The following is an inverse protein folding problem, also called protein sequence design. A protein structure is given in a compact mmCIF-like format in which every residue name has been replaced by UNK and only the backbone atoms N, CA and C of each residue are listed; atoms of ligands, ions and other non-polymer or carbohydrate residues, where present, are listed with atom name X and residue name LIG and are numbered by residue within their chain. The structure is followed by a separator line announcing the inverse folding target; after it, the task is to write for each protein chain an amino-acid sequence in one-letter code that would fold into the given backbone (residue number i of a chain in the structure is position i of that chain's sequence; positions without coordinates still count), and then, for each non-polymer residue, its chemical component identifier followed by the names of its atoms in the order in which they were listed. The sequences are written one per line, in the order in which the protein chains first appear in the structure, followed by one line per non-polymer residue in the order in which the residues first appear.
data_IF_564039662383
#
_entry.id   IF_564039662383
#
_cell.length_a   1.000
_cell.length_b   1.000
_cell.length_c   1.000
_cell.angle_alpha   90.00
_cell.angle_beta   90.00
_cell.angle_gamma   90.00
#
_symmetry.space_group_name_H-M   'P 1'
#
loop_
_entity.id
_entity.type
_entity.pdbx_description
1 polymer ?
#
# COMPACT_ATOMS: atom_id res chain seq x y z
N UNK A 1 -6.88 -1.46 -0.41
CA UNK A 1 -6.20 -0.45 -1.55
C UNK A 1 -6.98 -0.43 -2.84
N UNK A 2 -7.34 -1.97 -3.05
CA UNK A 2 -8.17 -2.19 -4.68
C UNK A 2 -9.27 -1.45 -4.46
N UNK A 3 -10.47 -1.31 -3.56
CA UNK A 3 -11.49 -0.63 -3.66
C UNK A 3 -11.47 0.88 -3.64
N UNK A 4 -10.17 1.79 -3.63
CA UNK A 4 -10.24 2.77 -3.93
C UNK A 4 -9.63 3.48 -5.04
N UNK A 5 -9.23 2.46 -5.34
CA UNK A 5 -8.38 2.76 -7.15
C UNK A 5 -9.33 2.06 -7.78
N UNK A 6 -10.43 1.58 -7.71
CA UNK A 6 -11.31 1.25 -8.67
C UNK A 6 -12.74 2.59 -8.94
N UNK A 7 -12.16 3.25 -7.91
CA UNK A 7 -13.24 4.67 -8.14
C UNK A 7 -12.21 5.51 -8.98
N UNK A 8 -11.07 5.45 -9.50
CA UNK A 8 -10.34 6.86 -10.36
C UNK A 8 -9.59 5.84 -11.21
N UNK A 9 -9.89 4.47 -11.43
CA UNK A 9 -9.09 3.93 -12.44
C UNK A 9 -10.45 3.28 -13.21
N UNK A 10 -10.18 3.32 -14.82
CA UNK A 10 -10.89 2.70 -15.68
C UNK A 10 -11.21 1.44 -15.49
N UNK A 11 -10.19 0.23 -15.05
CA UNK A 11 -10.13 -0.95 -14.46
C UNK A 11 -9.11 -1.02 -13.43
N UNK A 12 -9.50 -1.76 -13.11
CA UNK A 12 -8.46 -2.77 -11.57
C UNK A 12 -8.48 -4.29 -11.49
N UNK A 13 -7.44 -4.91 -11.73
CA UNK A 13 -7.55 -6.21 -11.60
C UNK A 13 -6.85 -6.48 -10.27
N UNK A 14 -7.62 -6.62 -9.48
CA UNK A 14 -7.39 -6.77 -7.67
C UNK A 14 -6.79 -8.86 -7.71
N UNK A 15 -5.67 -8.41 -7.15
CA UNK A 15 -4.98 -10.17 -6.48
C UNK A 15 -4.43 -10.18 -5.24
N UNK A 16 -4.52 -10.90 -4.26
CA UNK A 16 -3.74 -10.81 -2.85
C UNK A 16 -3.66 -12.64 -2.69
N UNK A 17 -2.69 -12.72 -2.08
CA UNK A 17 -2.70 -14.47 -1.08
C UNK A 17 -3.28 -14.56 -0.50
N UNK A 18 -4.29 -13.26 0.35
CA UNK A 18 -5.47 -13.73 0.73
C UNK A 18 -6.94 -13.57 -0.07
N UNK A 19 -8.08 -13.83 0.77
CA UNK A 19 -9.47 -13.85 0.35
C UNK A 19 -9.84 -12.74 1.10
N UNK A 20 -9.94 -11.47 0.52
CA UNK A 20 -10.15 -10.74 1.51
C UNK A 20 -12.07 -10.69 1.83
N UNK A 21 -12.98 -11.11 0.79
CA UNK A 21 -13.99 -11.10 0.91
C UNK A 21 -14.85 -9.83 0.20
N UNK A 22 -14.04 -9.17 -0.65
CA UNK A 22 -14.35 -7.99 -1.45
C UNK A 22 -14.96 -8.64 -2.58
N UNK A 23 -16.37 -8.23 -3.23
CA UNK A 23 -16.46 -8.89 -4.70
C UNK A 23 -15.86 -8.46 -5.83
N UNK A 24 -14.82 -7.36 -5.78
CA UNK A 24 -14.35 -6.76 -6.83
C UNK A 24 -12.92 -7.41 -6.05
N UNK A 25 -12.43 -8.26 -5.65
CA UNK A 25 -11.20 -9.26 -5.74
C UNK A 25 -11.39 -10.30 -7.12
N UNK A 26 -10.78 -10.28 -7.76
CA UNK A 26 -10.27 -10.77 -8.83
C UNK A 26 -9.81 -12.46 -8.98
N UNK A 27 -9.05 -12.23 -8.01
CA UNK A 27 -8.32 -13.15 -7.61
C UNK A 27 -7.29 -14.07 -6.14
N UNK A 28 -7.41 -15.21 -6.14
CA UNK A 28 -5.95 -15.31 -5.50
C UNK A 28 -4.95 -15.63 -5.46
N UNK A 29 -3.78 -15.22 -5.91
CA UNK A 29 -2.49 -15.31 -6.65
C UNK A 29 -1.59 -14.74 -5.44
N UNK A 30 -0.42 -15.28 -5.50
CA UNK A 30 1.64 -14.94 -5.50
C UNK A 30 1.80 -14.18 -6.91
N UNK A 31 1.28 -13.13 -6.37
CA UNK A 31 2.38 -11.51 -7.45
C UNK A 31 3.55 -12.30 -8.19
N UNK A 32 4.32 -12.64 -6.79
CA UNK A 32 5.85 -13.23 -7.63
C UNK A 32 5.98 -14.20 -8.75
N UNK A 33 4.74 -15.16 -8.46
CA UNK A 33 5.09 -16.16 -9.79
C UNK A 33 5.15 -15.63 -10.16
N UNK A 34 5.65 -16.76 -11.70
CA UNK A 34 6.02 -15.97 -13.24
C UNK A 34 4.54 -16.29 -13.96
N UNK A 35 3.97 -15.24 -13.88
CA UNK A 35 1.99 -15.28 -15.10
C UNK A 35 2.81 -15.75 -16.72
N UNK A 36 3.60 -15.69 -17.04
CA UNK A 36 3.70 -16.20 -18.38
C UNK A 36 2.93 -15.38 -19.13
N UNK A 37 1.80 -16.38 -20.32
CA UNK A 37 0.65 -15.96 -21.13
C UNK A 37 -0.13 -15.45 -20.55
N UNK A 38 -0.61 -15.33 -18.51
CA UNK A 38 -2.06 -15.56 -18.22
C UNK A 38 -1.48 -13.51 -17.55
N UNK A 39 -0.33 -13.01 -17.87
CA UNK A 39 -0.19 -11.29 -17.59
C UNK A 39 -1.18 -10.68 -17.66
N UNK A 40 -1.96 -10.34 -16.99
CA UNK A 40 -3.08 -9.11 -17.53
C UNK A 40 -2.17 -8.15 -17.83
N UNK A 41 -2.96 -7.43 -18.91
CA UNK A 41 -2.75 -6.42 -19.96
C UNK A 41 -2.84 -4.63 -19.13
N UNK A 42 -1.97 -4.32 -17.50
CA UNK A 42 -2.56 -3.78 -16.71
C UNK A 42 -1.05 -2.66 -17.44
N UNK A 43 -2.13 -1.40 -17.16
CA UNK A 43 -0.77 0.12 -17.29
C UNK A 43 -0.32 0.14 -16.46
N UNK A 44 -0.37 0.51 -15.46
CA UNK A 44 -0.08 0.04 -13.50
C UNK A 44 -0.20 -0.78 -12.67
N UNK A 45 1.41 -1.34 -12.07
CA UNK A 45 1.19 -2.15 -10.51
C UNK A 45 1.16 -1.33 -9.51
N UNK A 46 -0.19 -1.34 -8.93
CA UNK A 46 -0.35 -0.65 -7.48
C UNK A 46 -0.09 -1.67 -6.16
N UNK A 47 0.87 -1.50 -5.40
CA UNK A 47 0.50 -2.72 -4.08
C UNK A 47 1.45 -1.91 -3.28
N UNK A 48 1.02 -2.50 -2.19
CA UNK A 48 1.70 -2.39 -0.04
C UNK A 48 2.33 -3.39 0.02
N UNK A 49 3.53 -4.00 -0.72
CA UNK A 49 4.13 -5.50 -0.72
C UNK A 49 4.21 -5.83 1.11
N UNK A 50 4.63 -6.96 1.03
CA UNK A 50 5.26 -7.63 2.25
C UNK A 50 6.52 -6.75 2.73
N UNK A 51 6.93 -6.18 3.91
CA UNK A 51 8.57 -5.61 4.21
C UNK A 51 9.36 -6.07 3.41
N UNK A 52 9.62 -7.65 3.17
CA UNK A 52 11.18 -8.29 3.15
C UNK A 52 10.82 -8.51 1.66
N UNK A 53 10.01 -8.20 1.07
CA UNK A 53 9.92 -8.61 -0.59
C UNK A 53 9.32 -7.84 -1.80
N UNK A 54 9.73 -6.58 -0.63
CA UNK A 54 9.68 -5.01 -1.55
C UNK A 54 10.26 -4.70 -3.10
N UNK A 55 11.42 -5.11 -3.14
CA UNK A 55 12.45 -5.24 -4.01
C UNK A 55 11.98 -6.10 -5.57
N UNK A 56 11.72 -7.45 -4.80
CA UNK A 56 11.26 -8.40 -5.80
C UNK A 56 9.82 -8.03 -6.36
N UNK A 57 8.88 -7.58 -5.69
CA UNK A 57 7.82 -7.04 -6.32
C UNK A 57 7.75 -5.87 -7.13
N UNK A 58 8.75 -4.97 -6.88
CA UNK A 58 9.28 -3.97 -7.95
C UNK A 58 9.61 -4.21 -9.26
N UNK A 59 10.64 -5.22 -8.95
CA UNK A 59 11.29 -5.58 -11.00
C UNK A 59 9.97 -6.39 -10.83
N UNK A 60 9.40 -7.08 -10.74
CA UNK A 60 8.19 -8.09 -11.47
C UNK A 60 7.18 -6.96 -11.45
N UNK A 61 6.65 -5.80 -11.43
CA UNK A 61 5.77 -5.20 -11.43
C UNK A 61 6.78 -4.22 -13.03
N UNK A 62 8.30 -4.01 -13.03
CA UNK A 62 8.62 -3.22 -14.06
C UNK A 62 8.76 -4.25 -14.70
N UNK A 63 8.20 -5.34 -15.00
CA UNK A 63 8.75 -6.50 -15.86
C UNK A 63 7.06 -6.31 -16.95
N UNK A 64 5.92 -6.17 -15.80
CA UNK A 64 4.64 -6.31 -16.25
C UNK A 64 3.91 -4.93 -16.90
N UNK A 65 4.31 -3.93 -16.10
CA UNK A 65 3.70 -2.82 -16.17
C UNK A 65 3.99 -1.68 -17.36
N UNK A 66 2.67 -1.25 -17.92
CA UNK A 66 2.78 -0.47 -19.43
C UNK A 66 2.99 0.97 -19.27
N UNK A 67 3.16 1.29 -17.85
CA UNK A 67 3.17 3.10 -17.73
C UNK A 67 4.20 3.08 -16.63
N UNK A 68 3.57 2.20 -15.34
CA UNK A 68 4.26 2.41 -14.05
C UNK A 68 3.87 1.58 -12.60
N UNK A 69 4.90 1.96 -11.69
CA UNK A 69 4.57 0.74 -10.40
C UNK A 69 5.14 1.63 -9.39
N UNK A 70 3.40 1.57 -8.33
CA UNK A 70 3.43 2.11 -7.23
C UNK A 70 3.57 1.76 -6.37
N UNK A 71 4.81 1.39 -4.82
CA UNK A 71 4.41 0.77 -3.89
C UNK A 71 4.20 1.37 -3.28
N UNK A 72 3.80 0.98 -1.84
CA UNK A 72 4.09 1.89 -0.64
C UNK A 72 4.59 1.21 0.15
N UNK A 73 5.92 1.67 0.93
CA UNK A 73 6.76 1.18 1.74
C UNK A 73 6.87 1.57 3.12
N UNK A 74 7.44 1.31 3.92
CA UNK A 74 8.51 2.33 5.14
C UNK A 74 9.19 3.13 4.20
N UNK A 75 9.58 4.12 4.75
CA UNK A 75 9.88 5.39 3.86
C UNK A 75 11.47 4.81 4.19
N UNK A 76 11.50 4.62 4.99
CA UNK A 76 13.05 3.64 5.00
C UNK A 76 13.67 2.56 4.29
N UNK A 77 12.58 2.05 3.04
CA UNK A 77 13.12 1.13 2.10
C UNK A 77 13.97 2.18 1.12
N UNK A 78 13.68 3.44 0.92
CA UNK A 78 14.81 4.52 0.55
C UNK A 78 15.92 4.07 0.51
N UNK A 79 16.28 2.97 1.28
CA UNK A 79 18.26 3.45 2.14
C UNK A 79 18.47 1.72 1.86
N UNK A 80 19.96 1.50 2.13
CA UNK A 80 20.38 0.34 1.82
C UNK A 80 21.27 -0.17 0.40
N UNK A 81 22.80 -0.61 0.92
CA UNK A 81 23.70 -0.67 -0.14
C UNK A 81 22.85 -1.72 -0.87
N UNK A 82 22.81 -3.08 -0.74
CA UNK A 82 21.74 -3.95 -1.54
C UNK A 82 20.89 -3.69 -2.56
N UNK A 83 19.70 -2.74 -2.10
CA UNK A 83 19.04 -2.01 -3.40
C UNK A 83 19.47 -1.42 -3.76
N UNK A 84 20.33 -0.35 -3.69
CA UNK A 84 21.07 0.66 -4.57
C UNK A 84 21.61 -0.09 -5.59
N UNK A 85 22.06 -1.04 -5.18
CA UNK A 85 23.22 -2.07 -6.32
C UNK A 85 22.54 -2.68 -7.07
N UNK A 86 21.29 -3.36 -6.24
CA UNK A 86 20.03 -4.45 -7.61
C UNK A 86 18.73 -4.01 -7.92
N UNK A 87 18.48 -3.17 -7.27
CA UNK A 87 17.35 -1.94 -7.93
C UNK A 87 17.41 -0.93 -8.52
N UNK A 88 17.90 0.38 -7.34
CA UNK A 88 17.95 1.75 -7.71
C UNK A 88 18.60 2.17 -8.52
N UNK A 89 19.64 1.83 -8.71
CA UNK A 89 20.94 2.34 -9.56
C UNK A 89 20.53 2.23 -10.93
N UNK A 90 19.97 0.59 -11.38
CA UNK A 90 19.87 -0.03 -12.23
C UNK A 90 18.25 0.78 -13.30
N UNK A 91 16.89 0.65 -11.97
CA UNK A 91 15.57 1.34 -12.04
C UNK A 91 15.71 2.53 -10.87
N UNK A 92 15.70 3.73 -11.48
CA UNK A 92 15.94 4.92 -10.05
C UNK A 92 13.86 4.77 -10.24
N UNK A 93 13.35 5.58 -9.44
CA UNK A 93 11.92 5.64 -9.16
C UNK A 93 12.25 7.27 -9.63
N UNK A 94 10.88 7.33 -9.96
CA UNK A 94 10.99 8.82 -10.70
C UNK A 94 10.34 9.90 -9.26
N UNK A 95 9.60 9.01 -8.49
CA UNK A 95 9.13 9.99 -7.18
C UNK A 95 9.22 8.79 -5.71
N UNK A 96 9.86 9.95 -4.77
CA UNK A 96 9.85 9.46 -3.68
C UNK A 96 9.09 10.57 -2.48
N UNK A 97 7.50 9.88 -2.21
CA UNK A 97 6.34 10.73 -1.59
C UNK A 97 5.89 9.95 -0.44
N UNK A 98 6.88 10.65 0.78
CA UNK A 98 6.46 10.16 2.11
C UNK A 98 5.10 11.23 2.73
N UNK A 99 4.67 9.82 3.37
CA UNK A 99 3.13 11.09 4.67
C UNK A 99 3.71 12.01 5.26
N UNK A 100 3.41 12.59 5.37
CA UNK A 100 3.39 14.28 6.07
C UNK A 100 3.09 13.72 7.60
N UNK A 101 1.83 12.92 7.47
CA UNK A 101 0.69 12.17 8.69
C UNK A 101 1.33 10.67 8.70
N UNK A 102 1.11 10.17 10.04
CA UNK A 102 1.01 8.89 10.45
C UNK A 102 -0.06 8.13 9.21
N UNK A 103 0.57 7.04 8.51
CA UNK A 103 -0.11 5.95 8.12
C UNK A 103 -0.81 4.89 9.50
N UNK A 104 -2.02 4.79 9.84
CA UNK A 104 -2.36 3.84 10.16
C UNK A 104 -2.58 2.58 9.95
N UNK A 105 -1.38 1.49 10.31
CA UNK A 105 -1.27 0.50 9.80
C UNK A 105 -1.20 -0.61 10.73
N UNK A 106 -2.58 -1.70 10.59
CA UNK A 106 -2.85 -2.66 11.88
C UNK A 106 -2.36 -3.97 10.71
N UNK A 107 -2.21 -4.90 12.22
CA UNK A 107 -1.73 -6.52 11.37
C UNK A 107 -3.22 -6.97 11.37
N UNK A 108 -3.71 -7.11 9.92
CA UNK A 108 -4.76 -8.10 9.62
C UNK A 108 -6.08 -7.75 9.40
N UNK A 109 -6.16 -5.84 10.08
CA UNK A 109 -7.53 -5.55 10.27
C UNK A 109 -7.37 -3.76 9.62
N UNK A 110 -8.23 -3.43 9.13
CA UNK A 110 -8.58 -2.36 8.51
C UNK A 110 -9.23 -1.21 9.59
N UNK A 111 -8.45 -0.17 10.31
CA UNK A 111 -9.26 0.23 11.40
C UNK A 111 -9.42 1.95 10.82
N UNK A 112 -10.48 2.70 11.12
CA UNK A 112 -10.28 4.23 10.97
C UNK A 112 -9.32 4.54 12.19
N UNK A 113 -8.81 5.80 11.56
CA UNK A 113 -7.69 6.51 12.57
C UNK A 113 -8.39 7.56 13.77
N UNK A 114 -9.45 7.60 13.23
CA UNK A 114 -10.76 8.93 14.13
C UNK A 114 -11.43 7.76 15.24
N UNK A 115 -11.33 6.33 14.99
CA UNK A 115 -11.97 5.61 15.88
C UNK A 115 -10.97 5.33 16.65
N UNK A 116 -11.37 5.49 18.43
CA UNK A 116 -10.87 4.57 19.34
C UNK A 116 -11.07 3.30 19.47
N UNK A 117 -10.14 2.09 19.35
CA UNK A 117 -10.28 0.72 19.84
C UNK A 117 -10.03 0.84 21.56
N UNK A 118 -10.46 -0.71 21.93
CA UNK A 118 -9.88 -0.99 22.74
C UNK A 118 -8.61 -1.93 22.69
N UNK A 119 -8.14 -1.55 24.39
CA UNK A 119 -6.70 -1.94 24.23
C UNK A 119 -6.79 -2.82 25.64
N UNK A 120 -6.86 -3.95 25.35
CA UNK A 120 -7.26 -4.91 26.43
C UNK A 120 -6.19 -5.22 27.81
N UNK A 121 -4.73 -5.03 26.76
CA UNK A 121 -3.84 -5.14 27.80
C UNK A 121 -3.79 -3.82 28.55
N UNK A 122 -3.99 -2.65 28.50
CA UNK A 122 -3.67 -1.42 28.95
C UNK A 122 -5.49 -1.11 29.60
N UNK A 123 -6.29 -1.85 29.73
CA UNK A 123 -7.82 -1.91 29.88
C UNK A 123 -8.80 -0.47 29.50
N UNK A 124 -7.84 0.60 28.68
CA UNK A 124 -8.53 1.77 27.97
C UNK A 124 -8.68 2.14 26.45
N UNK A 125 -9.03 2.74 26.09
CA UNK A 125 -9.28 3.34 24.54
C UNK A 125 -8.36 3.87 24.41
N UNK A 126 -7.70 3.58 22.93
CA UNK A 126 -6.58 3.92 21.97
C UNK A 126 -7.11 4.55 20.16
N UNK A 127 -6.06 5.40 20.26
CA UNK A 127 -6.40 5.44 18.49
C UNK A 127 -5.12 4.58 18.16
N UNK A 128 -5.83 4.05 16.72
CA UNK A 128 -5.56 3.46 16.33
C UNK A 128 -4.16 3.66 15.15
N UNK A 129 -2.96 4.24 16.23
CA UNK A 129 -1.57 4.47 14.99
C UNK A 129 -0.40 4.05 15.33
N UNK A 130 0.32 4.23 14.05
CA UNK A 130 1.44 3.71 14.42
C UNK A 130 2.62 4.70 14.28
N UNK A 131 4.23 3.64 14.87
CA UNK A 131 4.84 5.50 14.87
C UNK A 131 5.49 5.00 13.33
N UNK A 132 5.20 4.11 12.59
CA UNK A 132 6.66 3.38 11.11
C UNK A 132 5.92 4.99 10.02
N UNK A 133 6.74 5.75 9.85
CA UNK A 133 6.93 6.64 8.20
C UNK A 133 6.79 5.10 7.22
N UNK A 134 6.08 6.14 6.29
CA UNK A 134 5.41 5.38 5.10
C UNK A 134 5.57 6.44 3.86
N UNK A 135 6.14 5.85 2.79
CA UNK A 135 5.83 6.55 1.46
C UNK A 135 5.75 5.83 0.32
N UNK A 136 5.04 6.43 -0.65
CA UNK A 136 5.14 5.61 -2.00
C UNK A 136 6.27 6.31 -2.80
N UNK A 137 6.71 5.47 -3.24
CA UNK A 137 7.65 4.96 -4.19
C UNK A 137 7.20 4.77 -5.60
N UNK A 138 7.61 5.46 -6.88
CA UNK A 138 6.97 5.83 -8.16
C UNK A 138 7.44 5.52 -8.99
N UNK A 139 7.35 4.40 -10.14
CA UNK A 139 8.64 4.22 -11.38
C UNK A 139 7.11 4.78 -12.39
N UNK A 140 8.06 5.44 -13.06
CA UNK A 140 7.14 5.79 -14.37
C UNK A 140 8.03 6.00 -15.96
N UNK A 141 7.21 5.00 -16.71
CA UNK A 141 8.03 5.45 -18.21
C UNK A 141 7.70 6.71 -18.83
N UNK A 142 8.76 7.34 -19.29
CA UNK A 142 8.65 8.73 -20.55
C UNK A 142 7.91 8.41 -21.92
N UNK A 143 7.78 8.87 -22.41
CA UNK A 143 7.43 9.24 -23.79
C UNK A 143 7.69 7.98 -24.64
N UNK A 144 9.31 8.02 -24.46
CA UNK A 144 10.39 7.21 -24.83
C UNK A 144 10.30 5.41 -24.57
N UNK A 145 9.06 5.60 -23.84
CA UNK A 145 8.71 4.20 -22.98
C UNK A 145 9.72 3.21 -21.98
N UNK A 146 11.05 4.61 -21.49
CA UNK A 146 12.13 3.83 -21.22
C UNK A 146 11.65 4.72 -19.38
N UNK A 147 11.83 3.77 -18.42
CA UNK A 147 11.68 4.48 -17.00
C UNK A 147 12.57 5.80 -17.10
N UNK A 148 12.07 6.49 -16.46
CA UNK A 148 12.33 8.15 -16.02
C UNK A 148 13.65 8.41 -15.25
N UNK A 149 14.59 8.36 -14.60
CA UNK A 149 15.66 8.45 -14.02
C UNK A 149 15.67 9.97 -12.94
N UNK A 150 15.37 10.97 -13.18
CA UNK A 150 15.07 11.88 -12.61
C UNK A 150 14.17 11.64 -11.42
N UNK A 151 14.93 11.48 -9.79
CA UNK A 151 13.94 11.14 -9.01
C UNK A 151 13.74 12.51 -8.22
N UNK A 152 12.22 12.70 -7.97
CA UNK A 152 11.70 13.77 -7.19
C UNK A 152 11.27 13.49 -5.91
N UNK A 153 11.59 14.14 -5.25
CA UNK A 153 11.39 14.46 -3.74
C UNK A 153 9.81 14.89 -4.16
N UNK A 154 8.41 14.32 -3.16
CA UNK A 154 7.24 14.92 -3.31
C UNK A 154 6.84 14.57 -1.65
N UNK A 155 5.76 15.71 -1.08
CA UNK A 155 5.08 14.91 0.14
C UNK A 155 4.02 14.84 -0.14
N UNK A 156 2.91 13.69 0.31
CA UNK A 156 1.62 13.85 0.36
C UNK A 156 1.47 14.47 1.55
N UNK A 157 -0.10 15.61 1.73
CA UNK A 157 0.35 16.36 2.51
C UNK A 157 -1.12 15.61 3.32
N UNK A 158 -1.74 15.94 4.51
CA UNK A 158 -2.86 15.34 5.52
C UNK A 158 -4.00 15.07 4.79
N UNK A 159 -3.98 14.72 3.83
CA UNK A 159 -5.32 14.57 3.07
C UNK A 159 -6.50 13.16 3.50
N UNK A 160 -5.75 12.41 4.17
CA UNK A 160 -6.70 11.44 4.66
C UNK A 160 -8.33 12.26 4.80
N UNK A 161 -8.18 12.62 5.99
CA UNK A 161 -9.16 13.30 6.42
C UNK A 161 -10.16 13.95 5.01
N UNK A 162 -9.74 14.36 4.37
CA UNK A 162 -10.51 15.02 3.23
C UNK A 162 -11.03 14.21 2.12
N UNK A 163 -9.92 13.17 1.89
CA UNK A 163 -10.52 12.05 0.88
C UNK A 163 -11.22 11.04 1.44
N UNK A 164 -11.41 10.79 2.64
CA UNK A 164 -12.13 9.40 3.51
C UNK A 164 -13.69 9.94 3.33
N UNK A 165 -14.09 8.82 2.70
CA UNK A 165 -15.82 8.91 2.17
C UNK A 165 -16.34 8.07 3.66
N UNK A 166 -17.53 7.88 3.50
CA UNK A 166 -18.64 7.09 4.19
C UNK A 166 -18.46 5.67 3.45
N UNK A 167 -17.88 4.77 4.49
CA UNK A 167 -17.92 3.09 4.01
C UNK A 167 -16.33 2.73 3.69
N UNK A 168 -15.61 4.02 3.85
CA UNK A 168 -13.94 3.80 3.51
C UNK A 168 -13.27 2.52 4.88
N UNK A 169 -13.95 2.76 5.90
CA UNK A 169 -13.32 1.41 6.93
C UNK A 169 -14.81 0.46 7.15
N UNK A 170 -14.52 -0.39 7.66
CA UNK A 170 -15.16 -1.30 8.18
C UNK A 170 -15.56 -1.10 9.86
N UNK A 171 -16.93 -1.49 9.94
CA UNK A 171 -16.92 -1.58 11.72
C UNK A 171 -15.86 -2.00 11.96
N UNK A 172 -15.66 -1.62 13.85
CA UNK A 172 -14.77 -2.04 14.80
C UNK A 172 -14.74 -3.27 14.97
N UNK A 173 -13.96 -4.63 14.53
CA UNK A 173 -13.72 -5.76 15.24
C UNK A 173 -14.36 -6.00 16.58
N UNK A 174 -15.23 -7.01 16.95
CA UNK A 174 -15.42 -7.07 17.89
C UNK A 174 -14.88 -7.25 19.39
N UNK A 175 -13.57 -7.78 18.92
CA UNK A 175 -12.60 -7.95 20.08
C UNK A 175 -11.87 -6.52 20.28
N UNK A 176 -12.09 -5.89 19.45
CA UNK A 176 -11.56 -4.29 19.44
C UNK A 176 -12.76 -3.86 19.91
N UNK A 177 -13.69 -3.94 20.50
CA UNK A 177 -14.90 -3.00 21.03
C UNK A 177 -14.65 -3.01 22.60
N UNK A 178 -15.25 -1.89 23.30
CA UNK A 178 -15.03 -2.08 24.99
C UNK A 178 -16.02 -3.40 25.37
N UNK A 179 -15.55 -4.08 26.27
CA UNK A 179 -16.30 -5.11 26.56
C UNK A 179 -17.94 -4.29 27.30
N UNK A 180 -18.82 -5.49 27.51
CA UNK A 180 -20.32 -4.55 27.60
C UNK A 180 -19.90 -5.20 28.61
N UNK A 181 -20.49 -3.93 30.66
CA UNK A 181 -20.06 -4.59 31.63
C UNK A 181 -19.32 -4.10 32.24
N UNK A 182 -18.13 -3.64 32.30
CA UNK A 182 -16.59 -3.44 32.29
C UNK A 182 -16.95 -1.71 32.80
N UNK A 183 -17.34 -2.31 34.62
CA UNK A 183 -16.84 -1.41 34.86
C UNK A 183 -15.75 -0.53 35.50
N UNK A 184 -15.20 0.25 35.58
CA UNK A 184 -13.81 0.80 35.68
C UNK A 184 -13.45 0.41 37.31
#
# INVERSE_FOLDING_TARGET
MAKVLAEEFAGVHATDVHEYGWDGQDGVADFLIDWGQDVPKVDWVITNPPFRLGAEFIRQGLRYARRGVAVLVRTSFVEGVERYDTLFQASPEAFVLPFVERVAMWKGVLLDPDVKVWDAERGTMKSPTSATSYAWLVWRRGEDGQFTSDTRFGRIPPWRRLLTRPGDYPPVPAHLRRPEGALL
#
